data_IF_146162331624
#
_entry.id   IF_146162331624
#
_cell.length_a   1.000
_cell.length_b   1.000
_cell.length_c   1.000
_cell.angle_alpha   90.00
_cell.angle_beta   90.00
_cell.angle_gamma   90.00
#
_symmetry.space_group_name_H-M   'P 1'
#
loop_
_entity.id
_entity.type
_entity.pdbx_description
1 polymer ?
#
# COMPACT_ATOMS: atom_id res chain seq x y z
N UNK A 1 -22.56 5.47 31.36
CA UNK A 1 -22.54 6.13 29.73
C UNK A 1 -21.31 5.24 29.11
N UNK A 2 -21.54 4.15 28.44
CA UNK A 2 -20.53 3.52 27.83
C UNK A 2 -19.92 4.14 26.55
N UNK A 3 -18.59 3.40 25.73
CA UNK A 3 -18.21 3.80 24.57
C UNK A 3 -19.52 4.30 23.44
N UNK A 4 -20.55 3.42 23.35
CA UNK A 4 -21.19 2.69 21.93
C UNK A 4 -22.10 4.06 22.58
N UNK A 5 -22.65 4.30 23.52
CA UNK A 5 -24.12 5.36 23.66
C UNK A 5 -23.16 6.68 23.29
N UNK A 6 -21.76 6.85 24.22
CA UNK A 6 -20.83 8.14 23.65
C UNK A 6 -20.41 8.63 22.14
N UNK A 7 -20.20 7.15 21.59
CA UNK A 7 -20.02 7.89 20.05
C UNK A 7 -21.35 8.10 19.42
N UNK A 8 -22.86 7.25 19.66
CA UNK A 8 -23.47 7.47 19.14
C UNK A 8 -24.10 9.03 19.29
N UNK A 9 -24.40 9.24 20.39
CA UNK A 9 -24.92 10.62 20.98
C UNK A 9 -24.28 12.00 20.28
N UNK A 10 -22.80 11.59 20.37
CA UNK A 10 -21.51 12.10 19.50
C UNK A 10 -21.57 12.65 17.66
N UNK A 11 -22.36 11.65 17.17
CA UNK A 11 -22.39 11.57 15.83
C UNK A 11 -23.61 12.35 15.41
N UNK A 12 -23.42 13.00 14.15
CA UNK A 12 -24.24 13.99 13.57
C UNK A 12 -25.26 13.33 12.59
N UNK A 13 -25.96 12.71 12.33
CA UNK A 13 -26.00 11.85 11.27
C UNK A 13 -25.38 10.40 11.32
N UNK A 14 -24.73 10.38 10.44
CA UNK A 14 -24.15 9.03 10.04
C UNK A 14 -22.57 9.04 10.38
N UNK A 15 -22.28 10.61 10.92
CA UNK A 15 -20.69 11.12 10.97
C UNK A 15 -19.99 11.04 12.17
N UNK A 16 -19.69 10.30 12.58
CA UNK A 16 -18.54 10.65 13.84
C UNK A 16 -17.43 11.93 13.58
N UNK A 17 -17.41 12.53 13.99
CA UNK A 17 -16.44 14.22 14.17
C UNK A 17 -14.88 13.40 14.75
N UNK A 18 -14.25 14.07 14.15
CA UNK A 18 -12.84 14.00 14.81
C UNK A 18 -12.36 14.44 16.34
N UNK A 19 -13.17 14.80 16.55
CA UNK A 19 -12.79 15.92 18.53
C UNK A 19 -14.21 14.87 19.56
N UNK A 20 -14.72 14.01 18.78
CA UNK A 20 -15.75 12.87 19.79
C UNK A 20 -14.77 11.87 19.57
N UNK A 21 -13.80 11.62 19.05
CA UNK A 21 -13.41 10.56 18.16
C UNK A 21 -11.90 10.23 19.27
N UNK A 22 -11.39 11.45 19.23
CA UNK A 22 -10.37 12.05 20.47
C UNK A 22 -10.72 11.97 21.83
N UNK A 23 -11.68 12.75 22.20
CA UNK A 23 -12.63 12.96 23.48
C UNK A 23 -13.13 11.48 23.90
N UNK A 24 -13.67 10.30 22.91
CA UNK A 24 -13.69 8.85 23.11
C UNK A 24 -12.56 8.14 23.83
N UNK A 25 -11.51 8.36 23.13
CA UNK A 25 -10.28 7.47 22.98
C UNK A 25 -9.34 7.84 24.41
N UNK A 26 -9.59 9.58 24.49
CA UNK A 26 -8.77 10.10 25.96
C UNK A 26 -10.09 9.50 26.93
N UNK A 27 -11.36 9.71 27.31
CA UNK A 27 -12.41 8.78 28.14
C UNK A 27 -12.24 7.53 28.23
N UNK A 28 -12.04 7.00 27.25
CA UNK A 28 -12.48 5.47 28.25
C UNK A 28 -11.03 4.54 27.73
N UNK A 29 -9.83 5.39 27.47
CA UNK A 29 -8.57 4.70 27.90
C UNK A 29 -7.93 3.78 26.64
N UNK A 30 -8.69 3.90 25.52
CA UNK A 30 -8.63 3.50 24.14
C UNK A 30 -7.92 4.38 23.22
N UNK A 31 -7.13 3.51 22.28
CA UNK A 31 -6.36 4.14 20.95
C UNK A 31 -7.47 5.03 19.75
N UNK A 32 -7.27 5.94 19.12
CA UNK A 32 -7.79 6.28 18.32
C UNK A 32 -8.72 5.19 17.65
N UNK A 33 -7.59 4.10 16.85
CA UNK A 33 -8.05 3.09 16.32
C UNK A 33 -9.47 2.00 16.29
N UNK A 34 -9.39 2.11 18.34
CA UNK A 34 -10.42 1.02 18.68
C UNK A 34 -11.67 1.86 18.68
N UNK A 35 -11.48 3.28 18.76
CA UNK A 35 -12.92 4.14 18.60
C UNK A 35 -13.31 4.18 16.95
N UNK A 36 -13.01 4.38 16.39
CA UNK A 36 -13.06 4.22 14.80
C UNK A 36 -13.43 2.79 14.53
N UNK A 37 -12.23 1.76 14.94
CA UNK A 37 -13.55 0.38 14.27
C UNK A 37 -14.58 0.36 15.18
N UNK A 38 -14.84 0.06 16.67
CA UNK A 38 -16.32 0.56 17.50
C UNK A 38 -17.41 1.46 16.43
N UNK A 39 -16.89 2.47 15.79
CA UNK A 39 -17.88 3.69 15.38
C UNK A 39 -17.76 2.67 14.12
N UNK A 40 -17.14 2.39 13.07
CA UNK A 40 -17.84 1.54 11.88
C UNK A 40 -18.73 0.33 11.89
N UNK A 41 -18.19 -0.54 13.16
CA UNK A 41 -18.96 -1.45 13.45
C UNK A 41 -20.38 -1.49 13.65
N UNK A 42 -20.92 0.15 14.27
CA UNK A 42 -22.20 0.46 14.21
C UNK A 42 -22.51 1.37 12.74
N UNK A 43 -22.27 1.17 11.70
CA UNK A 43 -22.34 2.05 10.17
C UNK A 43 -22.68 3.42 11.04
N UNK A 44 -21.40 4.25 11.87
CA UNK A 44 -21.37 5.11 11.89
C UNK A 44 -19.73 6.18 11.22
N UNK A 45 -19.72 6.47 9.70
CA UNK A 45 -18.73 6.99 9.41
C UNK A 45 -17.83 8.05 9.66
N UNK A 46 -16.19 7.58 10.05
CA UNK A 46 -15.52 8.44 10.34
C UNK A 46 -15.39 10.11 9.73
N UNK A 47 -15.83 10.94 10.00
CA UNK A 47 -15.90 12.19 9.44
C UNK A 47 -14.76 12.98 8.60
N UNK A 48 -13.74 11.82 8.32
CA UNK A 48 -12.57 11.97 7.70
C UNK A 48 -12.84 11.80 6.00
N UNK A 49 -13.62 10.14 6.58
CA UNK A 49 -14.19 9.99 4.88
C UNK A 49 -15.00 10.00 4.01
N UNK A 50 -15.95 11.02 4.85
CA UNK A 50 -17.30 11.41 4.10
C UNK A 50 -17.45 11.58 2.85
N UNK A 51 -16.08 12.09 2.36
CA UNK A 51 -15.78 12.42 0.76
C UNK A 51 -15.73 11.63 0.33
N UNK A 52 -15.95 10.26 0.71
CA UNK A 52 -15.73 8.30 -0.30
C UNK A 52 -17.36 8.23 0.24
N UNK A 53 -18.04 8.78 1.23
CA UNK A 53 -19.17 7.65 1.55
C UNK A 53 -20.05 6.86 0.74
N UNK A 54 -20.14 7.61 -0.73
CA UNK A 54 -20.78 6.72 -1.42
C UNK A 54 -20.68 5.95 -1.95
N UNK A 55 -18.91 6.04 -2.57
CA UNK A 55 -18.44 5.00 -3.26
C UNK A 55 -18.04 3.96 -2.42
N UNK A 56 -17.33 4.22 -1.40
CA UNK A 56 -16.61 3.67 0.10
C UNK A 56 -17.63 3.17 1.22
N UNK A 57 -18.74 2.94 1.19
CA UNK A 57 -19.83 2.88 2.19
C UNK A 57 -19.31 2.28 4.02
N UNK A 58 -20.08 2.28 4.68
CA UNK A 58 -19.10 2.06 5.97
C UNK A 58 -18.95 0.98 6.36
N UNK A 59 -19.20 0.03 5.52
CA UNK A 59 -19.27 -1.52 5.57
C UNK A 59 -17.67 -1.77 5.11
N UNK A 60 -17.89 -0.99 3.99
CA UNK A 60 -16.58 -1.26 2.91
C UNK A 60 -15.49 -0.49 3.38
N UNK A 61 -15.81 0.22 4.23
CA UNK A 61 -14.90 1.20 4.84
C UNK A 61 -14.00 0.45 6.04
N UNK A 62 -15.09 -0.44 7.16
CA UNK A 62 -14.91 -1.38 7.81
C UNK A 62 -13.77 -2.33 7.49
N UNK A 63 -14.19 -2.77 5.74
CA UNK A 63 -13.18 -3.68 5.25
C UNK A 63 -12.14 -3.26 5.40
N UNK A 64 -12.01 -2.47 4.77
CA UNK A 64 -10.41 -1.72 4.83
C UNK A 64 -9.71 -1.06 6.06
N UNK A 65 -10.35 -0.66 6.92
CA UNK A 65 -9.93 -0.78 8.75
C UNK A 65 -9.57 -1.97 8.72
N UNK A 66 -10.20 -2.66 8.55
CA UNK A 66 -9.49 -4.63 9.76
C UNK A 66 -8.53 -4.70 8.85
N UNK A 67 -8.50 -4.28 7.79
CA UNK A 67 -7.18 -4.88 6.32
C UNK A 67 -5.58 -4.86 7.08
N UNK A 68 -5.16 -5.28 6.21
CA UNK A 68 -3.60 -5.95 6.68
C UNK A 68 -2.72 -5.69 5.42
N UNK A 69 -2.26 -4.83 4.88
CA UNK A 69 -1.40 -4.30 3.84
C UNK A 69 0.33 -4.57 4.15
N UNK A 70 1.39 -5.26 3.40
CA UNK A 70 2.35 -5.31 3.80
C UNK A 70 2.61 -4.13 2.54
N UNK A 71 3.93 -3.24 2.94
CA UNK A 71 4.77 -2.71 2.08
C UNK A 71 6.33 -3.14 1.69
N UNK A 72 6.61 -3.53 1.23
CA UNK A 72 7.86 -3.82 0.64
C UNK A 72 8.54 -2.35 -0.38
N UNK A 73 9.58 -2.09 0.60
CA UNK A 73 10.23 -0.47 0.32
C UNK A 73 9.26 1.03 0.42
N UNK A 74 9.67 1.71 1.05
CA UNK A 74 9.39 3.18 1.44
C UNK A 74 9.97 4.01 0.59
N UNK A 75 10.47 4.02 -0.61
CA UNK A 75 11.12 4.93 -1.81
C UNK A 75 9.82 5.74 -2.24
N UNK A 76 10.39 5.91 -3.62
CA UNK A 76 9.59 6.87 -4.57
C UNK A 76 8.16 6.12 -4.65
N UNK A 77 8.09 4.68 -4.95
CA UNK A 77 6.89 4.24 -4.81
C UNK A 77 5.82 4.02 -3.73
N UNK A 78 7.20 3.65 -2.69
CA UNK A 78 6.74 3.09 -1.24
C UNK A 78 6.07 4.52 -0.44
N UNK A 79 6.33 5.40 -0.79
CA UNK A 79 6.07 6.62 0.35
C UNK A 79 4.76 6.64 -0.08
N UNK A 80 4.38 7.12 -1.65
CA UNK A 80 2.52 7.23 -2.34
C UNK A 80 2.15 5.70 -1.66
N UNK A 81 2.65 5.04 -1.83
CA UNK A 81 1.65 3.45 -1.59
C UNK A 81 0.92 3.99 0.42
N UNK A 82 2.02 4.14 1.00
CA UNK A 82 1.76 4.30 2.38
C UNK A 82 0.97 5.46 2.72
N UNK A 83 1.06 6.75 2.02
CA UNK A 83 0.16 8.37 2.27
C UNK A 83 -1.02 8.00 1.93
N UNK A 84 -1.11 7.10 0.49
CA UNK A 84 -2.66 6.39 0.22
C UNK A 84 -3.28 5.76 0.91
N UNK A 85 -2.89 4.55 1.24
CA UNK A 85 -3.28 3.58 2.04
C UNK A 85 -4.12 3.82 3.07
N UNK A 86 -3.19 4.61 3.77
CA UNK A 86 -3.64 5.63 5.37
C UNK A 86 -4.63 6.20 5.10
N UNK A 87 -4.41 7.29 3.97
CA UNK A 87 -5.70 8.17 3.86
C UNK A 87 -6.84 7.49 3.30
N UNK A 88 -6.91 6.46 2.62
CA UNK A 88 -7.88 5.37 2.06
C UNK A 88 -8.28 4.63 3.49
N UNK A 89 -7.92 4.56 4.64
CA UNK A 89 -8.10 4.16 6.20
C UNK A 89 -7.86 2.44 5.81
N UNK A 90 -7.35 2.50 5.46
CA UNK A 90 -6.68 0.66 5.47
C UNK A 90 -5.89 0.44 6.94
N UNK A 91 -6.35 -0.15 7.62
CA UNK A 91 -6.07 0.15 8.94
C UNK A 91 -5.06 -0.39 9.98
N UNK A 92 -4.26 -1.63 8.95
CA UNK A 92 -2.93 -2.29 10.00
C UNK A 92 -1.73 -1.99 8.80
N UNK A 93 -0.94 -0.87 8.65
CA UNK A 93 0.12 -1.20 7.53
C UNK A 93 1.21 -1.80 8.03
N UNK A 94 2.38 -2.28 7.52
CA UNK A 94 4.03 -3.02 7.58
C UNK A 94 4.33 -2.11 6.77
N UNK A 95 5.67 -1.79 7.32
CA UNK A 95 5.90 -0.81 6.46
C UNK A 95 7.87 -1.07 6.63
N UNK A 96 8.41 -2.19 5.19
CA UNK A 96 9.26 -2.35 5.86
C UNK A 96 10.72 -2.08 4.30
N UNK A 97 11.22 -1.45 5.25
CA UNK A 97 12.42 -0.89 4.10
C UNK A 97 13.92 -0.23 4.95
N UNK A 98 14.95 -1.26 4.53
CA UNK A 98 16.25 -1.29 5.01
C UNK A 98 17.24 0.19 5.09
N UNK A 99 16.86 1.54 4.29
CA UNK A 99 17.54 2.25 4.00
C UNK A 99 17.09 3.43 5.05
N UNK A 100 17.75 4.42 4.90
CA UNK A 100 18.07 6.15 5.57
C UNK A 100 17.08 6.81 3.83
N UNK A 101 16.86 7.99 4.35
CA UNK A 101 16.87 9.12 3.39
C UNK A 101 18.32 10.10 2.94
N UNK A 102 18.39 9.73 2.31
CA UNK A 102 19.32 10.87 1.16
C UNK A 102 19.03 12.12 0.54
N UNK A 103 20.05 12.58 -0.04
CA UNK A 103 19.53 13.89 -0.59
C UNK A 103 19.27 13.77 -2.30
N UNK A 104 20.17 12.91 -2.88
CA UNK A 104 18.95 11.99 -3.93
C UNK A 104 17.53 11.55 -4.19
N UNK A 105 16.70 11.29 -2.82
CA UNK A 105 16.01 11.22 -2.60
C UNK A 105 14.65 12.25 -2.96
N UNK A 106 14.90 13.54 -1.91
CA UNK A 106 14.25 14.71 -2.55
C UNK A 106 13.39 15.04 -3.40
N UNK A 107 14.23 14.51 -4.60
CA UNK A 107 13.39 14.80 -5.90
C UNK A 107 11.88 14.38 -6.05
N UNK A 108 11.37 13.02 -5.76
CA UNK A 108 10.70 12.12 -6.12
C UNK A 108 9.80 11.11 -4.70
N UNK A 109 10.58 10.95 -3.50
CA UNK A 109 10.13 10.68 -2.37
C UNK A 109 9.50 11.45 -1.17
N UNK A 110 7.89 11.32 -1.44
CA UNK A 110 7.17 12.39 -1.21
C UNK A 110 7.37 12.25 0.76
N UNK A 111 8.22 11.28 1.20
CA UNK A 111 8.40 11.54 2.26
C UNK A 111 9.54 11.88 3.13
N UNK A 112 10.49 12.00 1.98
CA UNK A 112 11.67 12.91 1.81
C UNK A 112 11.29 14.39 2.78
N UNK A 113 12.69 15.09 3.23
CA UNK A 113 12.88 16.53 3.01
C UNK A 113 13.83 16.58 3.94
N UNK A 114 14.69 17.73 3.53
CA UNK A 114 15.76 18.57 4.15
C UNK A 114 15.79 17.69 5.76
N UNK A 115 15.00 17.57 6.32
CA UNK A 115 14.64 18.10 8.23
C UNK A 115 15.27 16.39 8.38
N UNK A 116 14.61 15.53 7.05
CA UNK A 116 14.71 13.93 7.28
C UNK A 116 15.54 13.30 7.24
N UNK A 117 16.39 13.90 6.42
CA UNK A 117 17.73 13.38 6.11
C UNK A 117 19.02 12.71 6.91
N UNK A 118 19.26 11.26 6.50
CA UNK A 118 19.58 10.43 7.51
C UNK A 118 19.06 9.71 8.39
N UNK A 119 17.35 9.95 8.29
CA UNK A 119 16.18 9.01 9.31
C UNK A 119 16.15 7.92 8.47
N UNK A 120 15.93 7.09 9.14
CA UNK A 120 15.43 5.53 8.43
C UNK A 120 14.05 5.88 7.79
N UNK A 121 13.67 5.50 6.44
CA UNK A 121 12.47 5.40 6.00
C UNK A 121 11.23 5.02 6.17
N UNK A 122 11.13 3.54 6.67
CA UNK A 122 10.15 3.13 7.56
C UNK A 122 9.89 3.48 8.75
N UNK A 123 10.73 4.21 10.05
CA UNK A 123 10.59 5.26 11.13
C UNK A 123 9.51 6.45 10.48
N UNK A 124 10.15 7.02 9.63
CA UNK A 124 9.24 8.60 8.97
C UNK A 124 7.79 8.02 8.55
N UNK A 125 7.71 7.13 7.56
CA UNK A 125 7.02 6.24 6.91
C UNK A 125 5.59 6.28 8.49
N UNK A 126 5.34 5.40 9.45
CA UNK A 126 5.36 5.45 10.83
C UNK A 126 4.70 6.65 11.55
N UNK A 127 5.66 7.60 11.38
CA UNK A 127 5.75 8.88 11.97
C UNK A 127 4.27 9.77 10.89
N UNK A 128 4.60 10.25 9.67
CA UNK A 128 3.81 10.73 9.04
C UNK A 128 2.31 9.69 8.60
N UNK A 129 2.06 8.63 8.86
CA UNK A 129 0.58 7.91 9.25
C UNK A 129 0.25 8.54 10.73
N UNK A 130 0.55 8.42 11.64
CA UNK A 130 0.35 9.04 12.63
C UNK A 130 0.05 10.68 12.53
N UNK A 131 0.56 11.25 11.79
CA UNK A 131 0.15 12.45 11.76
C UNK A 131 -0.79 12.52 10.85
N UNK A 132 -1.07 12.09 9.83
CA UNK A 132 -2.25 12.08 8.86
C UNK A 132 -3.66 11.41 9.10
N UNK A 133 -3.43 10.14 9.76
CA UNK A 133 -4.34 9.02 9.88
C UNK A 133 -3.98 8.77 11.09
N UNK A 134 -4.26 9.05 12.56
CA UNK A 134 -4.18 8.66 13.76
C UNK A 134 -5.00 7.27 14.22
N UNK A 135 -5.64 7.05 12.99
CA UNK A 135 -6.64 5.54 13.78
C UNK A 135 -6.07 4.37 12.86
N UNK A 136 -4.98 4.79 12.30
CA UNK A 136 -3.87 3.48 11.10
C UNK A 136 -3.03 3.49 11.93
N UNK A 137 -2.56 1.79 12.06
CA UNK A 137 -1.50 1.47 13.09
C UNK A 137 -0.68 0.75 11.67
N UNK A 138 0.58 1.54 11.94
CA UNK A 138 1.98 1.49 11.09
C UNK A 138 2.71 0.59 12.07
N UNK A 139 3.30 -0.59 11.47
CA UNK A 139 4.39 -1.10 12.19
C UNK A 139 5.68 -1.02 11.12
N UNK A 140 6.61 -0.18 11.63
CA UNK A 140 8.30 0.02 10.96
C UNK A 140 9.03 -1.27 11.02
N UNK A 141 9.87 -1.60 10.13
CA UNK A 141 10.30 -2.39 9.96
C UNK A 141 12.12 -2.11 9.43
N UNK A 142 12.98 -1.77 9.64
CA UNK A 142 14.17 -1.54 9.52
C UNK A 142 14.99 -2.29 8.56
N UNK A 143 14.61 -3.26 7.88
CA UNK A 143 15.51 -4.58 7.63
C UNK A 143 15.25 -4.90 5.64
N UNK A 144 16.14 -5.55 5.18
CA UNK A 144 16.04 -5.54 3.83
C UNK A 144 15.31 -6.94 3.74
N UNK A 145 13.92 -6.92 2.83
CA UNK A 145 13.40 -8.61 2.57
C UNK A 145 14.50 -9.22 1.73
N UNK A 146 13.66 -10.52 1.84
CA UNK A 146 14.94 -11.22 0.94
C UNK A 146 13.62 -12.79 1.31
N UNK A 147 13.90 -14.20 0.63
CA UNK A 147 13.53 -15.38 0.53
C UNK A 147 13.75 -15.72 2.03
N UNK A 148 14.67 -15.30 2.70
CA UNK A 148 14.86 -16.06 4.24
C UNK A 148 13.94 -15.59 5.18
N UNK A 149 13.31 -14.57 5.08
CA UNK A 149 12.79 -13.56 6.28
C UNK A 149 11.27 -13.03 5.43
N UNK A 150 10.77 -13.64 4.28
CA UNK A 150 9.88 -13.62 3.80
C UNK A 150 8.30 -14.66 4.62
N UNK A 151 8.55 -15.22 5.32
CA UNK A 151 7.72 -16.08 5.88
C UNK A 151 7.12 -15.43 6.98
N UNK A 152 7.98 -14.64 7.97
CA UNK A 152 7.78 -13.69 8.77
C UNK A 152 7.77 -12.15 8.47
N UNK A 153 8.01 -11.81 7.77
CA UNK A 153 7.73 -10.29 7.39
C UNK A 153 6.24 -10.19 6.90
N UNK A 154 5.74 -11.28 5.90
CA UNK A 154 4.61 -11.43 5.51
C UNK A 154 3.48 -12.22 5.93
N UNK A 155 3.90 -12.55 7.10
CA UNK A 155 2.73 -12.75 8.58
C UNK A 155 1.51 -12.09 8.58
N UNK A 156 0.61 -12.71 8.25
CA UNK A 156 -1.12 -12.24 8.60
C UNK A 156 -1.43 -10.97 7.37
N UNK A 157 -0.44 -10.88 6.21
CA UNK A 157 -1.06 -9.85 5.09
C UNK A 157 -1.71 -10.91 4.36
N UNK A 158 -3.08 -9.86 4.34
CA UNK A 158 -4.11 -9.87 3.73
C UNK A 158 -3.52 -9.66 1.57
N UNK A 159 -3.06 -8.25 2.07
CA UNK A 159 -1.97 -7.98 0.48
C UNK A 159 -0.93 -7.51 0.68
N UNK A 160 0.32 -7.50 0.20
CA UNK A 160 1.58 -7.12 -0.71
C UNK A 160 1.79 -5.71 -1.55
N UNK A 161 2.25 -4.68 -1.42
CA UNK A 161 2.54 -3.67 -2.39
C UNK A 161 3.91 -3.61 -2.42
N UNK A 162 4.49 -3.77 -4.16
CA UNK A 162 5.88 -3.93 -4.26
C UNK A 162 6.39 -2.29 -4.33
N UNK A 163 7.37 -1.73 -3.89
CA UNK A 163 7.78 -0.70 -3.44
C UNK A 163 9.07 -0.80 -3.96
N UNK A 164 9.94 -1.92 -4.53
CA UNK A 164 11.28 -2.55 -4.49
C UNK A 164 12.01 -1.47 -5.81
N UNK A 165 13.07 -1.36 -6.01
CA UNK A 165 13.81 -1.19 -7.01
C UNK A 165 14.82 -2.10 -7.88
N UNK A 166 14.67 -2.94 -6.79
CA UNK A 166 15.80 -4.07 -7.00
C UNK A 166 14.95 -5.01 -8.27
N UNK A 167 15.30 -5.68 -8.85
CA UNK A 167 14.63 -7.13 -9.98
C UNK A 167 14.76 -8.59 -9.23
N UNK A 168 15.92 -8.49 -8.43
CA UNK A 168 16.19 -9.73 -7.63
C UNK A 168 15.19 -9.97 -6.27
N UNK A 169 15.47 -8.50 -5.82
CA UNK A 169 13.70 -8.42 -4.37
C UNK A 169 13.04 -8.62 -5.21
N UNK A 170 12.22 -8.02 -6.28
CA UNK A 170 11.35 -8.31 -6.97
C UNK A 170 10.61 -10.03 -6.91
N UNK A 171 11.63 -10.53 -7.84
CA UNK A 171 11.59 -12.24 -7.66
C UNK A 171 11.28 -12.89 -6.25
N UNK A 172 12.25 -12.18 -5.20
CA UNK A 172 12.04 -13.32 -3.80
C UNK A 172 10.97 -12.87 -3.50
N UNK A 173 10.11 -11.53 -3.71
CA UNK A 173 8.86 -10.99 -3.65
C UNK A 173 7.57 -11.64 -4.17
N UNK A 174 7.72 -11.94 -5.29
CA UNK A 174 6.51 -12.47 -6.08
C UNK A 174 6.40 -13.87 -5.88
N UNK A 175 7.54 -14.89 -5.78
CA UNK A 175 8.19 -16.28 -5.43
C UNK A 175 7.21 -16.51 -3.51
N UNK A 176 7.89 -15.19 -2.52
CA UNK A 176 6.71 -15.57 -1.35
C UNK A 176 5.59 -15.25 -1.40
N UNK A 177 5.37 -14.22 -1.79
CA UNK A 177 3.50 -14.27 -1.68
C UNK A 177 3.23 -15.19 -2.44
N UNK A 178 3.48 -16.10 -3.63
CA UNK A 178 2.99 -17.14 -4.25
C UNK A 178 2.91 -18.23 -3.01
N UNK A 179 4.20 -18.75 -2.82
CA UNK A 179 4.31 -19.59 -1.68
C UNK A 179 3.53 -19.22 -0.78
N UNK A 180 3.19 -18.12 -0.19
CA UNK A 180 2.04 -18.06 0.94
C UNK A 180 0.88 -17.89 0.58
N UNK A 181 0.29 -17.75 -0.74
CA UNK A 181 -1.25 -17.72 -1.15
C UNK A 181 -1.44 -15.97 -0.74
N UNK A 182 -0.66 -15.08 -1.00
CA UNK A 182 -0.82 -13.94 -0.59
C UNK A 182 -1.01 -12.90 -1.64
N UNK A 183 -1.96 -12.05 -2.20
CA UNK A 183 -2.29 -11.28 -3.13
C UNK A 183 -0.84 -10.58 -2.66
N UNK A 184 -0.29 -9.71 -4.15
CA UNK A 184 0.64 -8.80 -4.53
C UNK A 184 0.26 -8.25 -5.63
N UNK A 185 0.50 -6.97 -5.19
CA UNK A 185 0.13 -5.92 -6.40
C UNK A 185 1.60 -5.15 -6.85
N UNK A 186 2.14 -5.56 -7.94
CA UNK A 186 3.33 -4.73 -8.10
C UNK A 186 3.33 -3.54 -8.83
N UNK A 187 4.46 -2.72 -9.01
CA UNK A 187 4.53 -1.86 -9.61
C UNK A 187 6.20 -1.60 -10.37
N UNK A 188 5.94 -1.20 -11.52
CA UNK A 188 7.80 -0.70 -11.34
C UNK A 188 7.46 0.48 -12.29
N UNK A 189 8.92 1.39 -12.27
CA UNK A 189 8.74 2.99 -12.87
C UNK A 189 10.75 2.98 -13.78
N UNK A 190 10.18 4.43 -14.39
CA UNK A 190 11.62 4.21 -15.23
C UNK A 190 11.35 5.54 -16.14
N UNK A 191 12.20 6.85 -16.12
CA UNK A 191 11.19 7.35 -16.54
C UNK A 191 9.83 8.10 -16.75
N UNK A 192 9.55 8.22 -18.08
CA UNK A 192 8.30 8.66 -18.10
C UNK A 192 7.33 7.42 -17.89
N UNK A 193 7.83 6.14 -18.05
CA UNK A 193 7.20 4.76 -18.39
C UNK A 193 6.74 4.20 -16.64
N UNK A 194 5.90 3.80 -16.65
CA UNK A 194 5.81 2.62 -15.42
C UNK A 194 4.95 1.56 -15.91
N UNK A 195 4.76 0.70 -14.77
CA UNK A 195 3.48 -0.59 -15.04
C UNK A 195 3.17 -0.95 -13.94
N UNK A 196 2.02 -1.90 -14.21
CA UNK A 196 0.86 -2.28 -12.70
C UNK A 196 0.45 -3.51 -12.66
N UNK A 197 1.12 -4.73 -12.18
CA UNK A 197 0.41 -5.67 -12.35
C UNK A 197 -0.25 -6.43 -10.72
N UNK A 198 -0.97 -7.44 -11.09
CA UNK A 198 -1.76 -7.89 -10.08
C UNK A 198 -1.55 -9.25 -9.64
N UNK A 199 -0.63 -10.20 -9.01
CA UNK A 199 -0.53 -11.81 -8.46
C UNK A 199 -1.43 -11.95 -8.04
N UNK A 200 -2.30 -13.19 -7.67
CA UNK A 200 -3.40 -13.70 -6.95
C UNK A 200 -2.66 -15.23 -6.31
N UNK A 201 -3.62 -15.48 -5.59
CA UNK A 201 -3.17 -16.97 -5.17
C UNK A 201 -3.22 -17.78 -6.21
N UNK A 202 -2.33 -18.59 -6.43
CA UNK A 202 -1.93 -19.87 -7.86
C UNK A 202 -1.29 -18.87 -8.49
N UNK A 203 -0.93 -17.51 -8.86
CA UNK A 203 -0.83 -17.07 -10.00
C UNK A 203 0.71 -16.90 -9.96
N UNK A 204 2.06 -16.47 -11.32
CA UNK A 204 3.34 -16.35 -11.26
C UNK A 204 3.50 -15.23 -12.02
N UNK A 205 3.84 -14.08 -11.23
CA UNK A 205 4.45 -12.81 -12.34
C UNK A 205 5.70 -12.56 -12.45
N UNK A 206 6.71 -13.39 -12.05
CA UNK A 206 7.87 -13.75 -11.96
C UNK A 206 8.41 -13.75 -13.36
N UNK A 207 7.82 -14.58 -14.53
CA UNK A 207 8.12 -14.76 -15.86
C UNK A 207 8.12 -13.37 -16.59
N UNK A 208 7.05 -12.27 -16.22
CA UNK A 208 6.85 -10.65 -16.84
C UNK A 208 7.53 -10.16 -16.17
N UNK A 209 8.30 -10.09 -14.79
CA UNK A 209 9.11 -9.25 -14.63
C UNK A 209 10.75 -9.48 -15.45
N UNK A 210 10.67 -10.42 -16.11
CA UNK A 210 11.94 -10.68 -16.78
C UNK A 210 12.43 -10.58 -18.13
N UNK A 211 11.08 -10.50 -19.01
CA UNK A 211 10.75 -11.27 -20.26
C UNK A 211 11.36 -10.13 -21.24
N UNK A 212 13.52 -10.31 -21.56
CA UNK A 212 13.73 -10.02 -22.20
C UNK A 212 15.53 -8.73 -21.09
N UNK A 213 15.21 -8.84 -19.84
CA UNK A 213 16.05 -7.83 -19.31
C UNK A 213 17.43 -8.52 -18.40
N UNK A 214 18.66 -8.13 -19.35
CA UNK A 214 19.63 -9.19 -18.80
C UNK A 214 20.74 -8.26 -18.09
N UNK A 215 20.21 -6.76 -17.45
CA UNK A 215 20.90 -5.71 -16.65
C UNK A 215 20.44 -6.05 -15.05
N UNK A 216 21.23 -6.26 -14.26
CA UNK A 216 21.14 -6.19 -12.73
C UNK A 216 19.80 -5.38 -12.48
N UNK A 217 20.12 -3.70 -12.88
CA UNK A 217 19.14 -2.59 -12.19
C UNK A 217 18.35 -2.40 -13.95
N UNK A 218 17.28 -1.78 -12.80
CA UNK A 218 16.21 -1.18 -14.04
C UNK A 218 16.82 0.00 -14.95
N UNK A 219 15.64 0.07 -15.52
CA UNK A 219 15.65 1.10 -16.74
C UNK A 219 16.10 2.74 -16.51
N UNK A 220 15.35 2.76 -14.88
CA UNK A 220 15.79 4.08 -14.29
C UNK A 220 17.15 4.52 -13.96
N UNK A 221 18.11 3.39 -13.85
CA UNK A 221 19.46 3.96 -13.70
C UNK A 221 19.82 4.79 -14.87
N UNK A 222 19.24 5.02 -16.11
CA UNK A 222 19.57 5.47 -16.96
C UNK A 222 18.46 6.56 -17.29
N UNK A 223 17.23 6.48 -16.95
CA UNK A 223 16.75 7.78 -17.42
C UNK A 223 16.06 8.16 -16.11
N UNK A 224 16.60 7.79 -14.70
CA UNK A 224 16.22 8.87 -13.46
C UNK A 224 14.61 8.76 -13.65
N UNK A 225 14.01 8.93 -12.34
CA UNK A 225 12.80 9.06 -11.57
C UNK A 225 12.13 10.49 -11.44
N UNK A 226 11.12 10.82 -12.55
CA UNK A 226 10.22 12.59 -12.11
C UNK A 226 9.52 12.37 -11.01
N UNK A 227 8.88 13.13 -10.49
CA UNK A 227 8.27 13.00 -9.03
C UNK A 227 6.84 12.40 -9.72
N UNK A 228 6.06 12.64 -10.58
CA UNK A 228 5.06 12.56 -11.28
C UNK A 228 5.10 10.80 -11.27
N UNK A 229 5.98 10.63 -12.03
CA UNK A 229 6.09 8.84 -12.64
C UNK A 229 5.26 7.92 -11.05
N UNK A 230 6.41 8.22 -9.72
CA UNK A 230 6.15 7.36 -8.67
C UNK A 230 4.48 7.22 -8.33
N UNK A 231 4.39 8.62 -8.59
CA UNK A 231 3.00 9.08 -8.23
C UNK A 231 2.17 8.43 -8.60
N UNK A 232 1.50 8.45 -9.78
CA UNK A 232 0.77 8.21 -10.69
C UNK A 232 0.46 6.72 -10.30
N UNK A 233 2.37 5.88 -10.77
CA UNK A 233 1.94 4.63 -10.68
C UNK A 233 1.56 4.01 -9.19
N UNK A 234 1.86 4.64 -8.01
CA UNK A 234 1.48 4.04 -6.80
C UNK A 234 -0.03 4.67 -6.77
N UNK A 235 -0.29 5.83 -7.15
CA UNK A 235 -2.05 5.49 -7.23
C UNK A 235 -3.00 4.39 -7.88
N UNK A 236 -2.71 4.22 -8.87
CA UNK A 236 -2.80 2.70 -9.97
C UNK A 236 -2.93 1.55 -9.06
N UNK A 237 -1.38 1.25 -8.59
CA UNK A 237 -1.21 0.12 -7.29
C UNK A 237 -2.35 0.68 -5.85
N UNK A 238 -2.64 0.99 -5.41
CA UNK A 238 -3.36 1.89 -4.22
C UNK A 238 -5.54 1.34 -4.96
N UNK A 239 -5.65 1.81 -5.94
CA UNK A 239 -6.60 1.50 -6.63
C UNK A 239 -7.03 -0.42 -6.84
N UNK A 240 -5.84 -0.43 -7.28
CA UNK A 240 -6.01 -2.11 -7.45
C UNK A 240 -5.62 -3.12 -6.01
N UNK A 241 -5.09 -3.00 -5.34
CA UNK A 241 -5.07 -3.08 -3.68
C UNK A 241 -6.30 -2.95 -3.26
N UNK A 242 -7.69 -1.55 -3.46
CA UNK A 242 -8.51 -1.69 -2.71
C UNK A 242 -9.79 -2.41 -3.06
N UNK A 243 -9.49 -2.74 -4.66
CA UNK A 243 -10.26 -3.65 -5.39
C UNK A 243 -10.32 -5.07 -5.13
N UNK A 244 -8.85 -5.47 -4.43
CA UNK A 244 -8.72 -6.91 -3.99
C UNK A 244 -9.23 -6.92 -2.61
N UNK A 245 -8.79 -5.86 -1.75
CA UNK A 245 -9.19 -6.23 -0.17
C UNK A 245 -10.93 -6.12 -0.34
N UNK A 246 -11.19 -5.27 -1.03
CA UNK A 246 -12.69 -5.08 -0.94
C UNK A 246 -13.03 -6.08 -1.63
N UNK A 247 -12.91 -7.29 -2.44
CA UNK A 247 -13.30 -8.14 -3.72
C UNK A 247 -14.39 -7.75 -5.02
N UNK A 248 -14.20 -5.98 -5.05
CA UNK A 248 -15.05 -5.27 -6.34
C UNK A 248 -13.98 -5.15 -7.67
N UNK A 249 -14.53 -5.27 -8.95
CA UNK A 249 -14.63 -4.85 -10.04
C UNK A 249 -13.66 -6.18 -10.06
N UNK A 250 -12.84 -6.05 -11.50
CA UNK A 250 -11.80 -7.10 -11.95
C UNK A 250 -10.42 -6.44 -11.42
N UNK A 251 -9.43 -7.34 -10.98
CA UNK A 251 -8.41 -7.01 -10.59
C UNK A 251 -7.46 -7.03 -12.22
N UNK A 252 -6.38 -6.88 -12.01
CA UNK A 252 -5.54 -7.29 -13.46
C UNK A 252 -4.70 -8.15 -13.11
N UNK A 253 -5.58 -9.82 -12.55
CA UNK A 253 -4.82 -10.92 -12.79
C UNK A 253 -4.64 -11.12 -14.12
N UNK A 254 -3.36 -12.03 -14.81
CA UNK A 254 -3.43 -11.64 -16.16
C UNK A 254 -3.08 -10.76 -17.39
N UNK A 255 -2.97 -9.76 -16.43
CA UNK A 255 -2.95 -8.46 -17.74
C UNK A 255 -2.50 -7.52 -16.58
N UNK A 256 -1.50 -6.76 -17.08
CA UNK A 256 -0.71 -5.23 -16.79
C UNK A 256 -0.79 -3.44 -17.54
N UNK A 257 -1.31 -3.06 -16.91
CA UNK A 257 -1.31 -1.36 -17.09
C UNK A 257 0.04 -1.53 -17.30
N UNK A 258 0.76 -0.74 -19.01
CA UNK A 258 1.67 -0.46 -19.36
C UNK A 258 1.36 1.02 -19.17
N UNK A 259 2.12 2.27 -18.93
CA UNK A 259 1.62 3.83 -18.71
C UNK A 259 3.60 4.30 -19.75
N UNK A 260 2.72 5.19 -21.10
CA UNK A 260 3.69 6.36 -21.34
C UNK A 260 2.94 7.74 -20.68
N UNK A 261 3.78 8.51 -20.16
CA UNK A 261 3.22 9.41 -19.21
C UNK A 261 3.85 10.58 -20.52
N UNK A 262 4.58 10.50 -21.19
CA UNK A 262 5.31 11.10 -22.16
C UNK A 262 4.47 11.84 -23.04
N UNK A 263 3.89 10.88 -23.70
CA UNK A 263 2.76 10.29 -24.92
C UNK A 263 1.60 10.32 -24.32
N UNK A 264 1.06 10.26 -22.60
CA UNK A 264 -0.41 10.47 -22.24
C UNK A 264 -0.69 9.18 -22.23
N UNK A 265 -0.39 7.88 -22.53
CA UNK A 265 -0.61 7.04 -23.27
C UNK A 265 -1.14 5.73 -22.37
N UNK A 266 -1.93 4.87 -22.23
CA UNK A 266 -2.41 3.83 -21.37
C UNK A 266 -2.58 2.29 -22.19
N UNK A 267 -1.82 1.69 -21.91
CA UNK A 267 -2.23 0.21 -22.72
C UNK A 267 -2.28 -0.68 -21.85
N UNK A 268 -3.03 -1.63 -21.90
CA UNK A 268 -3.26 -3.03 -21.16
C UNK A 268 -2.51 -4.24 -21.78
N UNK A 269 -1.63 -4.63 -21.07
CA UNK A 269 -0.71 -5.86 -21.76
C UNK A 269 -1.33 -7.24 -21.55
N UNK A 270 -1.55 -8.11 -22.16
CA UNK A 270 -2.17 -9.60 -21.65
C UNK A 270 -1.08 -10.28 -21.30
N UNK A 271 -0.95 -10.99 -20.15
CA UNK A 271 0.08 -11.49 -19.42
C UNK A 271 -0.37 -13.03 -19.54
N UNK A 272 0.23 -13.72 -20.15
CA UNK A 272 -0.07 -15.35 -20.62
C UNK A 272 0.14 -15.95 -19.21
N UNK A 273 -0.58 -17.39 -19.44
CA UNK A 273 -0.49 -18.28 -18.36
C UNK A 273 1.14 -18.47 -18.35
N UNK A 274 1.17 -18.93 -17.16
CA UNK A 274 2.49 -19.43 -16.56
C UNK A 274 2.05 -20.91 -17.27
N UNK A 275 3.06 -21.65 -18.04
CA UNK A 275 2.55 -23.04 -18.33
C UNK A 275 2.37 -24.05 -16.83
N UNK A 276 1.44 -24.64 -16.74
CA UNK A 276 1.34 -25.41 -15.56
C UNK A 276 2.74 -26.22 -15.70
N UNK A 277 3.11 -26.19 -14.40
CA UNK A 277 4.33 -26.90 -13.95
C UNK A 277 3.87 -28.22 -13.50
N UNK A 278 4.91 -28.56 -14.67
CA UNK A 278 4.91 -30.43 -15.06
C UNK A 278 5.10 -30.50 -13.38
N UNK A 279 4.14 -31.68 -12.98
CA UNK A 279 4.32 -32.30 -11.44
C UNK A 279 5.68 -33.21 -11.89
N UNK A 280 6.35 -32.65 -10.52
CA UNK A 280 6.94 -33.85 -9.86
C UNK A 280 6.59 -34.92 -9.01
#
# INVERSE_FOLDING_TARGET
MDLHDFITAAATADLLPWAAQATAAARFGLTVGQVEEAALARGLMPARYQRNRQTITVEKQLRLFRSRAVIIGSGGLGGYLVEELARLGVGNLVVIDPDIFEEHNLNRQILSSPALLGRPKAAVAAARVAEINPAVTVTARQEAFSRDNGHELLAGAQIVMDGLDSIATRLELAESCRTLSIPLVHGAIGGWYGQVASQLPGDDLSPYLFGGWSEPKGVETRLGNPSFTPATVASLQVAEACKILLGEGESLRNRMIFMNLLDMEFSEVPLEPAPAAVGA
#
